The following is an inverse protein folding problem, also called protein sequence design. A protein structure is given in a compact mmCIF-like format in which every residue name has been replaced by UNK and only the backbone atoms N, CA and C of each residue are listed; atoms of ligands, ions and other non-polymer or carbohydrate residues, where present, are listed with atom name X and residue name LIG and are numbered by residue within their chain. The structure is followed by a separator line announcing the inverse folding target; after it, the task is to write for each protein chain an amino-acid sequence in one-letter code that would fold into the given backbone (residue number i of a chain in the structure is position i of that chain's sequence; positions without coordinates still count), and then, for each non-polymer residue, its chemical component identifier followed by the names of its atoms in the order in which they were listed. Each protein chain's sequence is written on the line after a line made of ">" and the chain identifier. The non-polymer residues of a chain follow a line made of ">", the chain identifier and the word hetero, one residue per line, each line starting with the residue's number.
data_IF_599794601399
#
_entry.id   IF_599794601399
#
_cell.length_a   1.000
_cell.length_b   1.000
_cell.length_c   1.000
_cell.angle_alpha   90.00
_cell.angle_beta   90.00
_cell.angle_gamma   90.00
#
_symmetry.space_group_name_H-M   'P 1'
#
loop_
_entity.id
_entity.type
_entity.pdbx_description
1 polymer ?
#
# COMPACT_ATOMS: atom_id res chain seq x y z
N UNK A 1 28.20 -10.53 -16.24
CA UNK A 1 28.02 -10.17 -15.21
C UNK A 1 26.87 -11.23 -14.70
N UNK A 2 26.97 -11.90 -13.96
CA UNK A 2 25.50 -12.31 -13.29
C UNK A 2 24.32 -12.02 -13.40
N UNK A 3 23.72 -11.37 -14.07
CA UNK A 3 22.26 -10.58 -13.83
C UNK A 3 21.11 -11.65 -12.66
N UNK A 4 21.26 -10.95 -11.46
CA UNK A 4 20.72 -11.29 -10.51
C UNK A 4 19.31 -11.66 -10.62
N UNK A 5 18.53 -13.35 -9.57
CA UNK A 5 17.15 -13.39 -10.62
C UNK A 5 15.52 -12.39 -10.72
N UNK A 6 16.07 -11.12 -9.35
CA UNK A 6 15.18 -10.27 -8.99
C UNK A 6 15.66 -9.47 -10.08
N UNK A 7 16.19 -9.13 -10.78
CA UNK A 7 16.30 -8.03 -12.37
C UNK A 7 15.91 -8.80 -12.83
N UNK A 8 16.12 -10.16 -13.12
CA UNK A 8 15.44 -10.85 -14.59
C UNK A 8 14.00 -10.24 -14.44
N UNK A 9 13.08 -10.31 -13.53
CA UNK A 9 11.43 -10.60 -13.43
C UNK A 9 11.28 -8.80 -13.35
N UNK A 10 11.96 -8.16 -12.96
CA UNK A 10 12.05 -6.56 -12.39
C UNK A 10 11.51 -5.70 -13.41
N UNK A 11 11.25 -6.29 -14.85
CA UNK A 11 11.31 -5.67 -15.95
C UNK A 11 9.72 -6.24 -16.61
N UNK A 12 8.85 -4.91 -16.94
CA UNK A 12 7.76 -5.24 -17.60
C UNK A 12 7.88 -5.73 -19.01
N UNK A 13 6.77 -6.27 -19.62
CA UNK A 13 7.01 -6.25 -20.98
C UNK A 13 7.23 -5.15 -22.50
N UNK A 14 6.97 -4.17 -21.88
CA UNK A 14 7.69 -2.96 -22.14
C UNK A 14 9.27 -3.39 -22.51
N UNK A 15 9.52 -3.41 -21.40
CA UNK A 15 11.10 -3.57 -21.26
C UNK A 15 11.54 -2.29 -20.20
N UNK A 16 10.68 -1.49 -19.85
CA UNK A 16 10.77 -1.01 -18.67
C UNK A 16 10.94 -2.01 -17.29
N UNK A 17 11.46 -0.76 -16.28
CA UNK A 17 12.40 -1.21 -14.73
C UNK A 17 10.59 -0.87 -14.21
N UNK A 18 10.27 -2.04 -13.36
CA UNK A 18 9.35 -1.50 -12.48
C UNK A 18 9.48 -1.16 -10.89
N UNK A 19 11.28 -1.17 -10.51
CA UNK A 19 11.47 -0.84 -9.58
C UNK A 19 11.36 -1.45 -8.30
N UNK A 20 10.78 -2.54 -8.18
CA UNK A 20 10.70 -3.29 -7.21
C UNK A 20 11.06 -4.93 -6.98
N UNK A 21 11.86 -5.33 -6.15
CA UNK A 21 11.95 -6.72 -5.62
C UNK A 21 10.68 -7.63 -5.44
N UNK A 22 9.30 -6.98 -4.53
CA UNK A 22 8.16 -7.68 -4.57
C UNK A 22 7.74 -7.72 -5.69
N UNK A 23 7.34 -7.01 -7.04
CA UNK A 23 7.00 -6.57 -8.22
C UNK A 23 7.70 -8.11 -9.24
N UNK A 24 9.22 -8.04 -8.86
CA UNK A 24 10.04 -9.20 -9.28
C UNK A 24 9.64 -10.68 -8.65
N UNK A 25 9.13 -10.61 -7.71
CA UNK A 25 9.05 -11.95 -7.15
C UNK A 25 7.67 -12.45 -7.82
N UNK A 26 6.84 -11.38 -7.67
CA UNK A 26 5.20 -11.79 -8.02
C UNK A 26 5.20 -11.97 -9.51
N UNK A 27 6.32 -11.57 -10.65
CA UNK A 27 6.46 -12.13 -11.79
C UNK A 27 6.52 -13.00 -12.07
N UNK A 28 7.97 -13.64 -11.30
CA UNK A 28 8.47 -14.83 -10.89
C UNK A 28 7.56 -15.95 -11.00
N UNK A 29 6.58 -15.85 -9.92
CA UNK A 29 6.07 -16.62 -9.36
C UNK A 29 4.88 -16.59 -10.75
N UNK A 30 4.32 -16.20 -11.36
CA UNK A 30 3.22 -15.77 -12.26
C UNK A 30 4.15 -16.40 -13.20
N UNK A 31 5.16 -16.39 -13.76
CA UNK A 31 5.83 -17.18 -15.02
C UNK A 31 6.09 -18.62 -14.81
N UNK A 32 6.25 -19.21 -12.88
CA UNK A 32 6.12 -20.24 -13.11
C UNK A 32 4.62 -21.00 -12.85
N UNK A 33 3.76 -20.34 -12.69
CA UNK A 33 2.59 -20.65 -12.07
C UNK A 33 2.21 -21.16 -13.75
N UNK A 34 1.98 -20.05 -15.16
CA UNK A 34 2.02 -21.03 -16.22
C UNK A 34 3.07 -21.55 -17.10
N UNK A 35 3.42 -22.22 -16.31
CA UNK A 35 4.45 -23.33 -17.19
C UNK A 35 4.14 -24.56 -16.06
N UNK A 36 3.33 -24.62 -15.17
CA UNK A 36 3.42 -25.51 -14.12
C UNK A 36 2.33 -26.75 -14.78
N UNK A 37 1.36 -26.13 -15.66
CA UNK A 37 0.44 -26.92 -17.17
C UNK A 37 1.60 -28.21 -17.88
N UNK A 38 3.14 -27.51 -18.01
CA UNK A 38 3.88 -27.89 -18.97
C UNK A 38 4.19 -28.96 -18.44
N UNK A 39 5.24 -29.48 -18.76
CA UNK A 39 6.39 -31.12 -18.38
C UNK A 39 7.23 -30.73 -16.92
N UNK A 40 7.48 -31.64 -16.43
CA UNK A 40 7.83 -31.34 -14.90
C UNK A 40 9.68 -31.23 -15.02
N UNK A 41 9.77 -32.03 -16.33
CA UNK A 41 11.46 -31.41 -17.09
C UNK A 41 11.72 -29.91 -17.32
N UNK A 42 10.31 -29.32 -18.09
CA UNK A 42 10.18 -27.79 -18.66
C UNK A 42 10.75 -26.67 -17.29
N UNK A 43 9.47 -27.55 -16.60
CA UNK A 43 9.41 -26.64 -15.07
C UNK A 43 10.85 -26.66 -14.21
N UNK A 44 11.48 -28.01 -14.23
CA UNK A 44 13.19 -27.46 -13.70
C UNK A 44 14.22 -26.86 -14.49
N UNK A 45 13.85 -26.90 -15.65
CA UNK A 45 14.40 -26.16 -16.52
C UNK A 45 14.41 -24.16 -16.56
N UNK A 46 13.02 -24.21 -16.70
CA UNK A 46 12.82 -23.09 -16.05
C UNK A 46 13.34 -22.54 -14.53
N UNK A 47 13.66 -23.26 -13.52
CA UNK A 47 13.40 -22.85 -12.32
C UNK A 47 15.00 -22.67 -12.63
N UNK A 48 16.01 -23.29 -12.87
CA UNK A 48 17.60 -23.93 -12.99
C UNK A 48 17.90 -22.43 -14.04
N UNK A 49 17.39 -22.42 -15.09
CA UNK A 49 17.70 -21.12 -16.11
C UNK A 49 17.81 -19.72 -15.20
N UNK A 50 17.14 -19.38 -14.80
CA UNK A 50 16.54 -18.24 -13.89
C UNK A 50 17.03 -18.33 -12.56
N UNK A 51 17.64 -19.21 -12.16
CA UNK A 51 18.29 -18.95 -10.59
C UNK A 51 17.16 -19.54 -9.36
N UNK A 52 16.02 -19.70 -9.94
CA UNK A 52 14.61 -19.90 -9.13
C UNK A 52 15.38 -21.33 -8.13
N UNK A 53 14.55 -21.00 -7.15
CA UNK A 53 14.46 -22.61 -6.31
C UNK A 53 13.17 -22.99 -6.20
N UNK A 54 12.45 -24.55 -7.34
CA UNK A 54 11.29 -24.95 -7.44
C UNK A 54 10.75 -24.73 -6.47
N UNK A 55 10.88 -25.75 -5.12
CA UNK A 55 10.06 -25.86 -3.95
C UNK A 55 10.16 -24.98 -3.16
N UNK A 56 10.33 -23.20 -3.42
CA UNK A 56 10.27 -22.20 -2.56
C UNK A 56 8.85 -21.90 -3.57
N UNK A 57 9.03 -21.73 -5.06
CA UNK A 57 8.11 -21.19 -5.82
C UNK A 57 6.85 -22.19 -5.34
N UNK A 58 6.82 -23.83 -5.36
CA UNK A 58 5.92 -24.35 -5.25
C UNK A 58 5.15 -23.88 -3.42
N UNK A 59 5.96 -23.68 -2.49
CA UNK A 59 5.67 -23.35 -1.46
C UNK A 59 4.64 -21.94 -2.07
N UNK A 60 5.14 -20.96 -1.95
CA UNK A 60 4.83 -19.68 -2.50
C UNK A 60 3.25 -19.88 -3.14
N UNK A 61 2.81 -20.62 -4.43
CA UNK A 61 2.00 -21.00 -4.77
C UNK A 61 0.90 -21.80 -4.07
N UNK A 62 1.30 -22.49 -2.95
CA UNK A 62 0.65 -23.06 -2.17
C UNK A 62 0.10 -21.83 -0.87
N UNK A 63 0.84 -21.11 -0.06
CA UNK A 63 0.55 -19.96 0.75
C UNK A 63 -0.57 -18.88 -0.31
N UNK A 64 -0.06 -18.75 -1.36
CA UNK A 64 -0.89 -17.72 -1.87
C UNK A 64 -2.10 -18.26 -2.14
N UNK A 65 -2.57 -19.62 -2.29
CA UNK A 65 -3.87 -20.43 -2.63
C UNK A 65 -4.48 -20.19 -1.02
N UNK A 66 -3.85 -20.65 -0.57
CA UNK A 66 -4.48 -20.48 1.46
C UNK A 66 -5.10 -19.11 1.74
N UNK A 67 -3.77 -17.90 1.49
CA UNK A 67 -4.72 -16.70 1.16
C UNK A 67 -5.93 -16.14 0.34
N UNK A 68 -6.23 -16.84 -0.92
CA UNK A 68 -6.88 -16.73 -1.39
C UNK A 68 -8.21 -17.52 -1.01
N UNK A 69 -8.43 -18.73 -0.29
CA UNK A 69 -9.01 -19.44 0.07
C UNK A 69 -9.90 -18.61 1.43
N UNK A 70 -8.89 -18.34 2.42
CA UNK A 70 -9.15 -17.10 3.87
C UNK A 70 -9.34 -15.98 3.32
N UNK A 71 -9.12 -15.27 2.09
CA UNK A 71 -10.13 -14.46 1.96
C UNK A 71 -11.78 -13.85 1.21
N UNK A 72 -11.70 -15.67 0.65
CA UNK A 72 -12.96 -15.62 0.18
C UNK A 72 -13.53 -16.18 1.77
N UNK A 73 -13.15 -16.91 2.60
CA UNK A 73 -13.81 -17.37 3.63
C UNK A 73 -14.33 -15.96 4.28
N UNK A 74 -13.46 -14.51 4.71
CA UNK A 74 -14.18 -13.83 5.24
C UNK A 74 -14.39 -12.80 4.13
N UNK A 75 -14.95 -12.92 3.20
CA UNK A 75 -16.40 -12.62 2.47
C UNK A 75 -15.74 -10.98 1.12
N UNK A 76 -13.92 -11.68 1.42
CA UNK A 76 -13.53 -10.73 0.43
C UNK A 76 -13.73 -11.72 -1.28
N UNK A 77 -14.71 -11.47 -1.57
CA UNK A 77 -15.08 -11.72 -3.19
C UNK A 77 -14.37 -10.96 -3.91
N UNK A 78 -13.29 -11.38 -5.22
CA UNK A 78 -13.19 -10.57 -6.14
C UNK A 78 -14.61 -10.71 -7.23
N UNK A 79 -14.64 -9.42 -8.02
CA UNK A 79 -15.96 -9.39 -8.94
C UNK A 79 -15.48 -10.46 -10.08
N UNK A 80 -14.25 -10.01 -10.52
CA UNK A 80 -13.72 -10.97 -11.55
C UNK A 80 -13.68 -11.96 -11.92
N UNK A 81 -13.78 -12.50 -10.56
CA UNK A 81 -13.35 -14.41 -10.39
C UNK A 81 -14.95 -15.26 -11.12
N UNK A 82 -15.81 -13.98 -11.06
CA UNK A 82 -17.39 -15.29 -11.17
C UNK A 82 -17.64 -14.91 -12.74
N UNK A 83 -16.93 -13.96 -13.48
CA UNK A 83 -17.29 -13.56 -14.70
C UNK A 83 -16.60 -14.97 -15.78
N UNK A 84 -15.10 -15.13 -14.93
CA UNK A 84 -14.45 -16.12 -15.63
C UNK A 84 -14.89 -17.59 -15.68
N UNK A 85 -16.08 -17.88 -16.24
CA UNK A 85 -16.97 -19.08 -16.29
C UNK A 85 -16.39 -19.16 -17.71
N UNK A 86 -15.39 -18.75 -18.45
CA UNK A 86 -15.28 -19.23 -19.63
C UNK A 86 -13.42 -19.23 -19.82
N UNK A 87 -13.08 -20.17 -19.77
CA UNK A 87 -11.77 -19.99 -20.09
C UNK A 87 -10.30 -19.22 -21.34
N UNK A 88 -10.50 -17.94 -20.61
CA UNK A 88 -8.94 -16.90 -20.90
C UNK A 88 -8.34 -17.14 -19.88
N UNK A 89 -7.23 -17.64 -19.47
CA UNK A 89 -6.04 -17.79 -18.53
C UNK A 89 -4.51 -17.09 -19.18
N UNK A 90 -5.08 -15.72 -20.06
CA UNK A 90 -3.52 -14.92 -20.76
C UNK A 90 -4.37 -13.70 -20.17
N UNK A 91 -5.06 -13.11 -19.08
CA UNK A 91 -5.11 -12.14 -18.55
C UNK A 91 -4.60 -12.04 -17.07
N UNK A 92 -4.02 -12.80 -16.69
CA UNK A 92 -3.18 -12.90 -15.34
C UNK A 92 -2.06 -12.10 -15.38
N UNK A 93 -1.12 -11.73 -16.46
CA UNK A 93 0.28 -10.85 -16.63
C UNK A 93 -0.40 -9.27 -16.93
N UNK A 94 -1.15 -9.20 -17.90
CA UNK A 94 -1.96 -7.68 -18.06
C UNK A 94 -2.50 -6.98 -16.83
N UNK A 95 -2.79 -8.25 -16.13
CA UNK A 95 -3.73 -8.01 -14.67
C UNK A 95 -2.66 -7.49 -13.37
N UNK A 96 -1.54 -8.31 -13.67
CA UNK A 96 0.18 -7.83 -12.65
C UNK A 96 0.51 -6.12 -13.09
N UNK A 97 0.95 -6.11 -14.25
CA UNK A 97 1.61 -4.91 -14.75
C UNK A 97 0.74 -3.53 -14.46
N UNK A 98 -0.88 -3.87 -14.91
CA UNK A 98 -1.76 -3.03 -15.02
C UNK A 98 -2.27 -2.39 -13.43
N UNK A 99 -2.43 -3.63 -12.64
CA UNK A 99 -2.50 -3.72 -11.21
C UNK A 99 -1.29 -3.03 -10.22
N UNK A 100 -0.04 -3.24 -10.52
CA UNK A 100 1.19 -3.23 -9.94
C UNK A 100 0.97 -1.67 -9.57
N UNK A 101 1.09 -0.34 -9.57
CA UNK A 101 0.39 0.70 -8.91
C UNK A 101 -0.11 0.81 -7.91
N UNK A 102 -1.57 -0.08 -8.09
CA UNK A 102 -2.48 -0.01 -6.63
C UNK A 102 -2.00 -1.54 -5.61
N UNK A 103 -1.83 -2.38 -6.05
CA UNK A 103 -0.59 -3.32 -5.50
C UNK A 103 0.12 -2.54 -4.42
N UNK A 104 1.17 -1.99 -5.36
CA UNK A 104 2.11 -1.02 -4.23
C UNK A 104 2.02 -0.07 -3.32
N UNK A 105 0.92 0.59 -3.60
CA UNK A 105 0.06 1.60 -2.79
C UNK A 105 -0.56 1.15 -1.40
N UNK A 106 -0.84 -0.58 -1.80
CA UNK A 106 -1.50 -1.25 -0.74
C UNK A 106 -0.32 -1.84 0.01
N UNK A 107 0.93 -2.16 -0.56
CA UNK A 107 1.75 -2.09 0.00
C UNK A 107 2.60 -1.35 0.84
N UNK A 108 2.56 0.15 0.48
CA UNK A 108 2.63 0.98 1.13
C UNK A 108 2.04 1.57 2.44
N UNK A 109 0.75 1.18 2.35
CA UNK A 109 -0.16 1.20 3.53
C UNK A 109 0.79 0.43 4.28
N UNK A 110 0.82 -0.89 4.00
CA UNK A 110 0.60 -2.25 5.14
C UNK A 110 2.42 -2.07 5.07
N UNK A 111 3.39 -1.25 4.72
CA UNK A 111 3.89 -1.34 5.49
C UNK A 111 4.51 0.23 5.78
N UNK A 112 3.74 1.11 6.30
CA UNK A 112 4.10 2.60 6.17
C UNK A 112 4.79 2.90 7.52
N UNK A 113 5.30 2.41 8.13
CA UNK A 113 6.56 2.34 8.94
C UNK A 113 8.19 2.04 8.15
N UNK A 114 8.08 1.30 7.61
CA UNK A 114 9.34 0.81 6.46
C UNK A 114 9.96 1.59 5.87
N UNK A 115 9.81 3.21 5.79
CA UNK A 115 10.30 3.69 4.39
C UNK A 115 11.59 4.49 4.65
N UNK A 116 12.37 5.04 3.25
CA UNK A 116 13.65 4.90 3.22
C UNK A 116 13.87 6.21 2.23
N UNK A 117 14.80 6.70 2.23
CA UNK A 117 15.15 7.52 1.04
C UNK A 117 16.90 6.87 0.42
N UNK A 118 16.95 6.65 -0.80
CA UNK A 118 17.92 6.07 -1.45
C UNK A 118 19.20 7.44 -1.24
N UNK A 119 20.07 7.27 -0.86
CA UNK A 119 21.04 8.14 -1.14
C UNK A 119 22.74 8.11 -1.96
N UNK A 120 21.98 7.19 -2.59
CA UNK A 120 23.16 6.75 -4.01
C UNK A 120 24.01 5.35 -3.33
N UNK A 121 24.03 4.64 -4.50
CA UNK A 121 24.71 3.67 -4.52
C UNK A 121 23.58 2.52 -3.96
N UNK A 122 24.16 1.89 -2.45
CA UNK A 122 23.38 0.80 -1.70
C UNK A 122 23.15 2.06 -0.34
N UNK A 123 23.16 2.60 -0.14
CA UNK A 123 23.37 3.40 1.08
C UNK A 123 21.80 4.13 1.42
N UNK A 124 20.77 4.13 2.50
CA UNK A 124 19.38 4.28 2.55
C UNK A 124 19.67 4.93 3.93
N UNK A 125 18.97 6.20 3.84
CA UNK A 125 18.41 6.76 5.09
C UNK A 125 16.90 6.23 6.00
N UNK A 126 16.69 5.72 6.38
CA UNK A 126 15.35 4.89 7.14
C UNK A 126 14.97 5.62 8.60
N UNK A 127 15.61 6.77 8.84
CA UNK A 127 14.98 7.52 10.21
C UNK A 127 15.92 7.32 11.28
N UNK A 128 17.20 6.43 11.07
CA UNK A 128 17.95 5.61 12.14
C UNK A 128 19.33 6.74 12.19
N UNK A 129 19.57 6.60 12.81
CA UNK A 129 21.25 7.44 13.51
C UNK A 129 22.12 7.05 12.84
N UNK A 130 22.41 5.57 12.16
CA UNK A 130 23.37 5.08 11.46
C UNK A 130 22.37 4.87 9.70
N UNK A 131 23.10 4.71 8.87
CA UNK A 131 22.29 5.00 7.44
C UNK A 131 22.25 2.77 7.53
N UNK A 132 21.28 2.36 6.51
CA UNK A 132 20.69 1.06 5.90
C UNK A 132 21.47 1.13 4.44
N UNK A 133 21.94 -0.16 4.40
CA UNK A 133 22.01 -1.02 2.96
C UNK A 133 21.07 -2.00 1.83
N UNK A 134 21.19 -1.28 1.07
CA UNK A 134 20.16 -2.38 0.31
C UNK A 134 21.42 -3.24 0.24
N UNK A 135 20.53 -4.29 -0.04
CA UNK A 135 20.63 -6.26 0.19
C UNK A 135 21.65 -5.97 -1.98
N UNK A 136 22.50 -6.58 -1.90
CA UNK A 136 23.27 -7.01 -3.15
C UNK A 136 22.32 -7.29 -4.21
N UNK A 137 21.41 -8.36 -3.77
CA UNK A 137 20.57 -8.49 -4.92
C UNK A 137 19.10 -7.42 -5.03
N UNK A 138 19.43 -6.67 -4.66
CA UNK A 138 18.13 -5.91 -4.99
C UNK A 138 17.87 -5.37 -5.97
N UNK A 139 16.82 -4.99 -6.96
CA UNK A 139 16.26 -4.40 -8.06
C UNK A 139 17.52 -2.66 -7.70
N UNK A 140 17.34 -2.35 -6.72
CA UNK A 140 17.14 -0.75 -6.43
C UNK A 140 18.57 -0.31 -6.75
N UNK A 141 19.89 -1.46 -6.85
CA UNK A 141 21.18 -1.54 -6.57
C UNK A 141 22.19 -0.68 -7.42
N UNK A 142 21.94 -1.35 -8.65
CA UNK A 142 22.64 -0.92 -9.88
C UNK A 142 22.44 0.17 -11.02
N UNK A 143 20.81 0.98 -11.10
CA UNK A 143 20.37 1.46 -11.76
C UNK A 143 19.65 2.70 -10.59
N UNK A 144 19.60 4.20 -11.27
CA UNK A 144 19.35 5.07 -10.07
C UNK A 144 17.57 5.12 -10.95
N UNK A 145 16.64 4.61 -9.98
CA UNK A 145 15.24 4.69 -9.69
C UNK A 145 14.71 6.08 -9.93
N UNK A 146 14.16 6.44 -11.23
CA UNK A 146 13.17 8.09 -11.13
C UNK A 146 12.85 9.02 -9.88
N UNK A 147 12.71 7.92 -8.78
CA UNK A 147 12.15 8.48 -7.42
C UNK A 147 13.13 7.95 -6.42
N UNK A 148 13.83 8.43 -5.49
CA UNK A 148 14.90 7.93 -4.83
C UNK A 148 13.84 7.61 -3.51
N UNK A 149 12.80 7.77 -3.34
CA UNK A 149 11.90 7.56 -1.95
C UNK A 149 11.52 5.94 -2.03
N UNK A 150 11.25 4.92 -0.96
CA UNK A 150 10.95 3.37 -0.87
C UNK A 150 10.77 3.01 -0.06
N UNK A 151 10.00 1.67 0.13
CA UNK A 151 9.27 1.18 0.81
C UNK A 151 10.38 -0.39 1.17
N UNK A 152 10.15 -0.59 2.50
CA UNK A 152 11.07 -2.21 2.40
C UNK A 152 9.69 -3.11 3.28
N UNK A 153 10.60 -4.14 2.99
CA UNK A 153 9.68 -5.22 3.59
C UNK A 153 10.27 -6.21 4.99
N UNK A 154 11.98 -6.40 4.63
CA UNK A 154 12.91 -6.65 5.64
C UNK A 154 13.70 -6.07 5.73
N UNK A 155 14.07 -6.20 7.34
CA UNK A 155 15.64 -5.40 7.71
C UNK A 155 16.10 -6.46 8.30
N UNK A 156 17.56 -6.92 8.28
CA UNK A 156 18.58 -7.94 8.58
C UNK A 156 19.16 -6.64 9.28
N UNK A 157 19.84 -7.23 10.96
CA UNK A 157 20.98 -6.29 11.44
C UNK A 157 21.82 -7.01 11.75
N UNK A 158 22.33 -8.09 11.30
CA UNK A 158 23.45 -8.62 11.26
C UNK A 158 24.78 -8.06 10.49
N UNK A 159 25.94 -7.37 10.95
CA UNK A 159 26.99 -6.84 11.03
C UNK A 159 26.82 -5.13 10.20
N UNK A 160 25.41 -5.04 10.30
CA UNK A 160 24.89 -3.65 10.01
C UNK A 160 23.45 -3.58 9.54
N UNK A 161 22.79 -2.33 9.18
CA UNK A 161 21.63 -2.66 9.03
C UNK A 161 21.23 -3.02 7.22
N UNK A 162 20.63 -4.33 7.16
CA UNK A 162 20.46 -4.34 5.45
C UNK A 162 19.20 -4.60 5.22
N UNK A 163 18.67 -3.81 3.84
CA UNK A 163 17.60 -3.98 3.78
C UNK A 163 17.05 -4.84 2.81
N UNK A 164 16.78 -5.67 2.76
CA UNK A 164 16.85 -6.96 2.03
C UNK A 164 16.12 -6.93 0.59
N UNK A 165 14.51 -6.26 0.57
CA UNK A 165 13.67 -6.59 -0.20
C UNK A 165 13.12 -4.58 -0.40
N UNK A 166 13.17 -4.62 -0.72
CA UNK A 166 12.54 -2.77 -1.12
C UNK A 166 12.06 -2.60 -2.87
N UNK A 167 11.21 -1.80 -2.59
CA UNK A 167 10.16 -1.11 -3.86
C UNK A 167 10.68 0.71 -3.67
N UNK A 168 10.52 1.17 -4.84
CA UNK A 168 10.67 2.49 -5.25
C UNK A 168 9.45 2.70 -4.84
N UNK A 169 8.85 4.05 -4.38
CA UNK A 169 7.13 4.23 -4.29
C UNK A 169 7.43 6.21 -4.58
N UNK A 170 6.40 6.58 -5.03
CA UNK A 170 5.72 7.81 -5.49
C UNK A 170 5.63 8.72 -4.21
N UNK A 171 6.10 10.22 -4.18
CA UNK A 171 5.56 10.65 -3.16
C UNK A 171 3.90 10.49 -3.17
N UNK A 172 3.08 10.63 -4.03
CA UNK A 172 2.10 10.13 -3.50
C UNK A 172 1.36 9.60 -2.94
N UNK A 173 2.12 7.77 -3.13
CA UNK A 173 1.60 6.90 -2.62
C UNK A 173 2.16 7.06 -1.12
N UNK A 174 3.21 7.54 -0.73
CA UNK A 174 3.75 7.70 0.45
C UNK A 174 3.09 8.77 1.31
N UNK A 175 2.33 9.56 0.62
CA UNK A 175 1.83 10.81 1.61
C UNK A 175 -0.02 10.03 1.88
N UNK A 176 -0.60 9.45 0.80
CA UNK A 176 -1.55 8.86 1.56
C UNK A 176 -1.15 7.82 1.75
N UNK A 177 -0.41 6.78 2.27
CA UNK A 177 0.25 6.14 3.42
C UNK A 177 0.11 7.15 4.53
N UNK A 178 0.99 8.16 4.48
CA UNK A 178 1.05 9.08 5.25
C UNK A 178 1.79 8.90 6.58
N UNK A 179 2.70 7.29 6.47
CA UNK A 179 3.51 6.99 7.90
C UNK A 179 2.51 6.48 8.87
N UNK A 180 2.87 6.41 9.89
CA UNK A 180 1.99 5.62 11.33
C UNK A 180 2.02 6.50 12.18
N UNK A 181 2.81 7.67 12.44
CA UNK A 181 2.68 9.49 13.00
C UNK A 181 1.49 9.94 12.24
N UNK A 182 1.23 9.96 10.82
CA UNK A 182 0.81 10.57 10.26
C UNK A 182 1.93 11.89 9.18
N UNK A 183 1.48 12.48 8.79
CA UNK A 183 2.38 13.45 7.63
C UNK A 183 2.33 15.04 8.48
N UNK A 184 2.71 15.84 8.26
CA UNK A 184 2.68 17.14 8.79
C UNK A 184 3.63 18.48 7.56
N UNK A 185 3.20 19.71 7.75
CA UNK A 185 3.88 20.32 7.00
C UNK A 185 4.94 21.37 7.42
N UNK A 186 5.94 21.61 7.09
CA UNK A 186 7.05 22.46 7.70
C UNK A 186 7.72 22.67 6.86
N UNK A 187 8.21 24.16 6.77
CA UNK A 187 9.39 24.43 5.86
C UNK A 187 8.83 24.97 4.49
N UNK A 188 7.80 24.39 4.14
CA UNK A 188 7.00 24.31 2.65
C UNK A 188 7.47 23.05 1.86
N UNK A 189 7.37 21.89 2.88
CA UNK A 189 7.58 20.63 2.45
C UNK A 189 6.97 19.83 3.88
N UNK A 190 6.37 18.31 3.24
CA UNK A 190 5.49 17.37 3.93
C UNK A 190 6.59 17.00 4.42
N UNK A 191 6.60 16.77 5.56
CA UNK A 191 7.21 15.70 6.81
C UNK A 191 6.98 14.61 7.51
N UNK A 192 7.12 12.94 6.80
CA UNK A 192 7.11 12.32 7.28
C UNK A 192 7.66 11.42 8.45
N UNK A 193 7.22 10.76 9.38
CA UNK A 193 8.03 9.73 10.81
C UNK A 193 9.50 11.09 11.27
N UNK A 194 8.73 12.54 11.62
CA UNK A 194 10.07 13.53 11.75
C UNK A 194 11.34 13.34 10.95
N UNK A 195 11.59 12.67 9.98
CA UNK A 195 12.50 13.28 9.45
C UNK A 195 12.65 13.19 7.96
N UNK A 196 11.59 12.71 7.13
CA UNK A 196 11.38 12.52 5.77
C UNK A 196 10.86 13.55 5.30
N UNK A 197 11.69 14.02 4.25
CA UNK A 197 11.06 15.06 4.25
C UNK A 197 11.06 15.05 2.28
N UNK A 198 9.55 15.01 2.14
CA UNK A 198 9.17 15.28 0.89
C UNK A 198 8.43 16.55 -0.08
N UNK A 199 9.04 16.58 -1.31
CA UNK A 199 8.74 17.44 -1.65
C UNK A 199 7.27 17.58 -2.53
N UNK A 200 6.34 18.43 -1.82
CA UNK A 200 5.13 18.53 -2.11
C UNK A 200 4.44 20.05 -2.20
N UNK A 201 3.34 20.06 -3.08
CA UNK A 201 2.50 21.61 -2.92
C UNK A 201 1.27 21.11 -1.73
N UNK A 202 0.94 22.57 -1.19
CA UNK A 202 0.26 22.17 0.28
C UNK A 202 -0.97 21.58 -0.06
N UNK A 203 -1.50 22.46 -1.19
CA UNK A 203 -2.94 21.96 -1.72
C UNK A 203 -2.98 20.29 -1.63
N UNK A 204 -1.99 19.73 -2.73
CA UNK A 204 -2.23 18.25 -3.17
C UNK A 204 -1.66 17.24 -1.73
N UNK A 205 -1.15 17.86 -0.83
CA UNK A 205 -0.73 17.04 0.51
C UNK A 205 -1.96 17.42 0.98
N UNK A 206 -2.51 18.40 1.50
CA UNK A 206 -3.91 18.44 2.22
C UNK A 206 -5.02 17.33 1.91
N UNK A 207 -5.25 17.35 0.06
CA UNK A 207 -5.78 16.43 -0.66
C UNK A 207 -5.48 14.89 0.00
N UNK A 208 -4.43 14.39 -0.72
CA UNK A 208 -4.20 13.34 -0.21
C UNK A 208 -4.22 13.04 1.39
N UNK A 209 -3.79 14.11 2.33
CA UNK A 209 -4.61 13.68 3.95
C UNK A 209 -5.32 13.64 3.95
N UNK A 210 -6.30 14.24 3.33
CA UNK A 210 -7.80 14.21 3.11
C UNK A 210 -8.58 12.67 2.75
N UNK A 211 -8.09 12.53 1.63
CA UNK A 211 -8.33 11.03 1.32
C UNK A 211 -7.73 10.32 2.09
N UNK A 212 -6.46 10.07 2.87
CA UNK A 212 -6.04 9.07 3.68
C UNK A 212 -7.52 8.98 4.77
N UNK A 213 -7.49 9.82 5.38
CA UNK A 213 -8.85 9.97 6.33
C UNK A 213 -9.89 9.19 5.63
N UNK A 214 -10.30 10.00 4.74
CA UNK A 214 -11.64 8.86 4.10
C UNK A 214 -11.58 7.36 3.89
N UNK A 215 -10.17 7.26 3.71
CA UNK A 215 -9.83 5.79 2.94
C UNK A 215 -9.81 4.83 4.59
N UNK A 216 -9.29 5.17 5.54
CA UNK A 216 -9.59 4.34 6.96
C UNK A 216 -10.69 4.17 7.17
N UNK A 217 -11.85 5.41 7.17
CA UNK A 217 -13.21 5.37 7.29
C UNK A 217 -13.98 3.99 6.78
N UNK A 218 -13.50 4.17 5.15
CA UNK A 218 -13.84 3.01 3.99
C UNK A 218 -13.72 1.81 4.22
N UNK A 219 -12.05 2.08 4.86
CA UNK A 219 -11.63 0.34 5.07
C UNK A 219 -11.94 -0.34 6.28
N UNK A 220 -12.20 0.77 7.64
CA UNK A 220 -13.00 0.31 8.73
C UNK A 220 -14.58 -0.31 8.43
N UNK A 221 -15.29 0.58 7.83
CA UNK A 221 -16.62 0.10 7.01
C UNK A 221 -16.66 -1.06 6.50
N UNK A 222 -15.70 -1.24 5.23
CA UNK A 222 -15.52 -2.34 4.60
C UNK A 222 -15.30 -3.70 5.71
N UNK A 223 -14.18 -3.78 6.50
CA UNK A 223 -14.00 -4.66 7.28
C UNK A 223 -15.43 -5.14 8.12
N UNK A 224 -15.84 -4.32 9.09
CA UNK A 224 -17.68 -4.70 9.46
C UNK A 224 -18.28 -4.89 8.70
N UNK A 225 -18.62 -4.74 7.33
CA UNK A 225 -19.37 -5.71 6.45
C UNK A 225 -18.93 -6.82 6.15
N UNK A 226 -17.71 -7.23 6.25
CA UNK A 226 -16.74 -8.30 5.62
C UNK A 226 -17.11 -9.21 6.68
N UNK A 227 -17.13 -8.89 8.32
CA UNK A 227 -17.17 -9.35 9.45
C UNK A 227 -18.94 -10.21 9.20
N UNK A 228 -19.74 -8.81 9.15
CA UNK A 228 -21.34 -9.02 9.06
C UNK A 228 -21.73 -10.06 8.43
N UNK A 229 -21.28 -10.07 6.98
CA UNK A 229 -21.23 -11.03 6.45
C UNK A 229 -20.69 -13.01 6.66
N UNK A 230 -19.94 -12.34 7.30
CA UNK A 230 -19.06 -13.92 7.35
C UNK A 230 -19.96 -13.88 8.99
N UNK A 231 -20.41 -14.00 9.78
CA UNK A 231 -20.69 -13.73 11.21
C UNK A 231 -22.34 -14.43 10.38
N UNK A 232 -23.00 -13.91 9.76
CA UNK A 232 -24.21 -14.11 9.74
C UNK A 232 -24.14 -15.99 8.94
N UNK A 233 -23.80 -16.61 8.47
CA UNK A 233 -23.79 -17.79 7.99
C UNK A 233 -25.26 -18.54 7.47
N UNK A 234 -25.94 -18.12 6.76
CA UNK A 234 -27.10 -18.40 6.66
C UNK A 234 -26.86 -17.63 5.12
N UNK A 235 -26.66 -18.81 4.30
CA UNK A 235 -26.87 -18.85 3.02
C UNK A 235 -27.60 -17.76 2.18
N UNK A 236 -28.87 -17.40 2.87
CA UNK A 236 -29.96 -16.61 2.22
C UNK A 236 -29.49 -15.28 2.30
N UNK A 237 -28.74 -14.67 3.51
CA UNK A 237 -28.46 -12.95 3.87
C UNK A 237 -27.31 -13.22 2.45
N UNK A 238 -26.12 -13.49 1.58
CA UNK A 238 -25.98 -13.52 0.80
C UNK A 238 -26.83 -13.68 -0.23
N UNK A 239 -27.71 -15.00 -1.06
CA UNK A 239 -28.18 -14.76 -1.89
C UNK A 239 -29.49 -14.41 -2.21
N UNK A 240 -30.15 -13.86 -0.87
CA UNK A 240 -31.11 -12.74 -1.13
C UNK A 240 -30.43 -11.01 -1.58
N UNK A 241 -29.60 -10.92 -1.22
CA UNK A 241 -28.83 -10.04 -1.41
C UNK A 241 -28.18 -9.71 -2.47
N UNK A 242 -27.56 -10.44 -2.80
CA UNK A 242 -26.59 -10.69 -4.55
C UNK A 242 -27.15 -9.51 -5.74
N UNK A 243 -27.83 -9.34 -5.74
CA UNK A 243 -28.54 -8.73 -6.94
C UNK A 243 -29.29 -7.38 -6.73
N UNK A 244 -28.86 -7.14 -5.74
CA UNK A 244 -29.65 -5.47 -4.79
C UNK A 244 -28.22 -4.47 -4.35
N UNK A 245 -27.12 -5.25 -3.94
CA UNK A 245 -26.22 -4.49 -3.34
C UNK A 245 -24.83 -5.21 -3.73
N UNK A 246 -24.39 -3.77 -5.26
CA UNK A 246 -23.11 -3.43 -5.48
C UNK A 246 -22.01 -3.14 -4.38
N UNK A 247 -21.02 -2.76 -4.06
CA UNK A 247 -20.18 -1.79 -3.06
C UNK A 247 -20.85 -0.80 -2.66
N UNK A 248 -21.06 -0.30 -1.95
CA UNK A 248 -21.73 0.97 -1.83
C UNK A 248 -20.83 2.51 -2.78
N UNK A 249 -21.56 3.31 -3.26
CA UNK A 249 -20.68 4.01 -4.18
C UNK A 249 -19.84 4.70 -3.99
N UNK A 250 -20.03 5.20 -2.64
CA UNK A 250 -18.75 5.56 -1.78
C UNK A 250 -17.29 4.74 -1.86
N UNK A 251 -17.31 3.86 -1.91
CA UNK A 251 -16.52 2.45 -1.89
C UNK A 251 -15.80 2.26 -3.37
N UNK A 252 -16.77 2.35 -4.40
CA UNK A 252 -16.60 2.55 -6.03
C UNK A 252 -15.93 3.61 -6.04
N UNK A 253 -16.46 5.32 -5.58
CA UNK A 253 -15.65 6.29 -5.64
C UNK A 253 -14.52 6.43 -5.25
N UNK A 254 -13.99 5.65 -4.08
CA UNK A 254 -12.60 5.76 -3.37
C UNK A 254 -12.09 4.68 -4.07
N UNK A 255 -12.32 3.58 -4.31
CA UNK A 255 -11.71 2.38 -5.36
C UNK A 255 -10.88 3.32 -6.87
N UNK A 256 -12.06 4.21 -7.41
CA UNK A 256 -11.48 4.96 -8.34
C UNK A 256 -10.51 6.37 -8.11
N UNK A 257 -10.76 6.51 -6.93
CA UNK A 257 -9.44 8.00 -6.23
C UNK A 257 -8.12 7.13 -6.59
N UNK A 258 -8.16 6.33 -5.56
CA UNK A 258 -6.85 5.46 -5.03
C UNK A 258 -5.75 5.19 -6.31
N UNK A 259 -7.23 4.45 -7.12
CA UNK A 259 -6.26 3.56 -8.81
C UNK A 259 -5.81 4.97 -9.24
N UNK A 260 -6.47 6.05 -9.35
CA UNK A 260 -5.76 7.21 -10.29
C UNK A 260 -5.02 7.64 -9.47
N UNK A 261 -4.73 8.23 -7.88
CA UNK A 261 -3.58 8.30 -7.32
C UNK A 261 -2.80 7.13 -7.66
N UNK A 262 -2.83 6.27 -7.45
CA UNK A 262 -1.64 5.25 -7.99
C UNK A 262 -0.81 4.93 -9.19
N UNK A 263 -1.79 5.83 -9.97
CA UNK A 263 -1.51 5.75 -11.50
C UNK A 263 -0.65 7.21 -12.08
N UNK A 264 -0.76 8.01 -11.01
CA UNK A 264 -0.06 9.30 -11.36
C UNK A 264 1.81 9.17 -12.06
N UNK A 265 1.99 9.75 -12.63
CA UNK A 265 3.69 9.88 -12.97
C UNK A 265 4.46 9.90 -12.48
N UNK A 266 6.06 9.68 -12.30
CA UNK A 266 7.11 10.23 -11.98
C UNK A 266 7.75 11.01 -12.68
N UNK A 267 7.84 12.70 -12.03
CA UNK A 267 7.79 13.58 -11.26
C UNK A 267 6.74 15.02 -11.98
N UNK A 268 6.42 15.99 -11.42
CA UNK A 268 6.14 16.17 -10.46
C UNK A 268 4.59 16.45 -9.95
N UNK A 269 4.23 16.56 -8.59
CA UNK A 269 2.98 16.68 -7.92
C UNK A 269 3.08 18.60 -8.62
N UNK A 270 1.99 18.29 -9.64
CA UNK A 270 0.99 19.21 -9.96
C UNK A 270 0.09 18.80 -10.52
N UNK A 271 -1.48 19.47 -10.18
CA UNK A 271 -2.56 18.70 -10.94
C UNK A 271 -3.02 17.67 -9.87
N UNK A 272 -3.19 16.96 -8.39
CA UNK A 272 -3.62 16.20 -8.00
C UNK A 272 -5.05 16.56 -7.94
N UNK A 273 -5.59 17.85 -7.69
CA UNK A 273 -6.73 18.72 -8.00
C UNK A 273 -7.57 17.87 -8.76
N UNK A 274 -7.49 17.84 -9.89
CA UNK A 274 -8.20 16.99 -11.13
C UNK A 274 -9.01 15.67 -10.50
N UNK A 275 -7.91 15.20 -10.16
CA UNK A 275 -8.37 13.28 -9.30
C UNK A 275 -9.18 13.72 -7.98
N UNK A 276 -8.55 14.77 -6.97
CA UNK A 276 -9.54 14.41 -5.75
C UNK A 276 -10.58 15.53 -5.35
N UNK A 277 -10.59 16.69 -6.11
CA UNK A 277 -11.43 17.28 -5.89
C UNK A 277 -12.84 16.93 -7.28
N UNK A 278 -12.85 16.37 -8.15
CA UNK A 278 -13.76 15.28 -9.03
C UNK A 278 -14.56 14.42 -7.47
N UNK A 279 -13.65 13.70 -7.02
CA UNK A 279 -14.72 13.54 -5.70
C UNK A 279 -15.60 14.50 -4.68
N UNK A 280 -14.73 15.40 -4.24
CA UNK A 280 -15.07 16.27 -2.72
C UNK A 280 -16.08 17.09 -3.39
N UNK A 281 -16.93 17.22 -5.03
CA UNK A 281 -17.46 18.46 -5.48
C UNK A 281 -19.05 18.01 -5.25
N UNK A 282 -19.28 16.54 -5.94
CA UNK A 282 -20.26 16.68 -6.41
C UNK A 282 -21.29 16.21 -5.53
N UNK A 283 -21.50 16.46 -4.18
CA UNK A 283 -22.67 16.50 -3.04
C UNK A 283 -22.07 17.55 -1.94
N UNK A 284 -21.90 18.97 -1.63
CA UNK A 284 -22.35 19.87 -0.69
C UNK A 284 -23.04 19.88 -1.02
N UNK A 285 -24.50 20.05 0.28
CA UNK A 285 -25.37 20.88 0.41
C UNK A 285 -25.10 22.24 0.18
N UNK A 286 -25.75 22.93 -0.13
CA UNK A 286 -26.13 24.23 -0.64
C UNK A 286 -25.61 24.65 1.07
N UNK A 287 -24.74 25.57 1.69
CA UNK A 287 -24.12 26.15 2.58
C UNK A 287 -25.29 26.82 2.80
N UNK A 288 -25.82 26.53 4.40
CA UNK A 288 -27.03 27.68 4.60
C UNK A 288 -25.87 28.93 4.66
N UNK A 289 -26.94 29.57 3.98
CA UNK A 289 -26.75 31.18 3.75
C UNK A 289 -25.88 31.72 4.96
N UNK A 290 -25.18 32.35 4.81
CA UNK A 290 -24.32 33.48 5.95
C UNK A 290 -24.85 33.89 6.77
N UNK A 291 -24.85 33.88 8.24
CA UNK A 291 -25.64 34.85 9.08
C UNK A 291 -24.79 36.28 8.80
N UNK A 292 -25.69 37.35 8.82
CA UNK A 292 -24.88 38.67 8.71
C UNK A 292 -23.19 38.70 10.04
N UNK A 293 -22.18 39.42 9.87
CA UNK A 293 -21.21 39.32 10.81
C UNK A 293 -21.83 40.30 12.04
N UNK A 294 -23.29 40.68 12.45
CA UNK A 294 -23.35 41.55 13.40
C UNK A 294 -23.72 40.50 14.20
N UNK A 295 -23.67 39.45 14.27
CA UNK A 295 -24.03 38.30 15.46
C UNK A 295 -23.04 37.43 16.02
N UNK A 296 -21.75 37.82 15.67
CA UNK A 296 -20.69 37.04 16.09
C UNK A 296 -20.06 37.19 17.07
N UNK A 297 -20.55 38.69 17.61
CA UNK A 297 -19.84 39.66 19.07
C UNK A 297 -20.81 39.32 20.07
N UNK A 298 -21.46 38.06 20.53
CA UNK A 298 -22.35 37.71 21.55
C UNK A 298 -22.23 36.06 22.36
N UNK A 299 -20.87 35.72 21.46
CA UNK A 299 -20.95 34.04 21.83
C UNK A 299 -19.78 34.46 23.03
N UNK A 300 -20.16 33.95 24.56
CA UNK A 300 -19.08 33.79 25.72
C UNK A 300 -18.63 32.92 25.47
N UNK A 301 -16.98 32.87 25.86
CA UNK A 301 -15.97 32.12 25.37
C UNK A 301 -15.90 30.69 26.19
N UNK A 302 -15.57 29.74 25.45
CA UNK A 302 -16.51 28.61 26.21
C UNK A 302 -15.06 28.19 27.20
N UNK A 303 -16.18 27.71 28.04
CA UNK A 303 -15.44 27.11 29.45
C UNK A 303 -14.47 26.10 29.44
N UNK A 304 -13.79 26.53 30.23
CA UNK A 304 -12.36 25.07 30.52
C UNK A 304 -13.20 23.53 30.62
N UNK A 305 -12.78 22.49 29.91
CA UNK A 305 -13.13 21.06 30.43
C UNK A 305 -13.12 21.01 31.83
N UNK A 306 -13.65 20.15 32.41
CA UNK A 306 -13.05 19.88 33.82
C UNK A 306 -12.21 19.00 34.23
N UNK A 307 -11.18 19.88 35.01
CA UNK A 307 -10.27 19.29 35.69
C UNK A 307 -9.65 17.72 36.06
N UNK A 308 -10.62 17.07 35.82
CA UNK A 308 -11.11 15.45 36.51
C UNK A 308 -11.14 14.62 35.85
N UNK A 309 -10.76 14.66 34.18
CA UNK A 309 -10.26 13.52 33.31
C UNK A 309 -9.27 12.66 33.18
N UNK A 310 -7.91 13.47 33.99
CA UNK A 310 -6.77 12.64 33.95
C UNK A 310 -6.10 12.05 34.87
N UNK A 311 -6.95 12.27 36.15
CA UNK A 311 -7.03 10.86 37.16
C UNK A 311 -8.04 9.73 37.52
N UNK A 312 -7.73 8.78 36.75
CA UNK A 312 -8.19 7.43 37.18
C UNK A 312 -7.62 6.21 36.10
N UNK A 313 -6.66 5.65 35.84
CA UNK A 313 -6.46 4.33 35.54
C UNK A 313 -6.28 3.78 34.23
N UNK A 314 -5.29 4.49 33.76
CA UNK A 314 -4.33 3.99 32.91
C UNK A 314 -3.41 2.87 33.09
N UNK A 315 -3.78 1.67 33.71
CA UNK A 315 -3.27 0.49 34.11
C UNK A 315 -2.44 -0.17 32.31
N UNK A 316 -1.24 0.28 32.57
CA UNK A 316 -0.05 0.17 31.39
C UNK A 316 -0.58 -1.94 30.49
N UNK A 317 -1.09 -2.11 29.12
CA UNK A 317 -0.98 -3.24 28.85
C UNK A 317 0.44 -3.55 27.66
N UNK A 318 1.12 -2.26 27.51
CA UNK A 318 2.07 -2.57 26.93
C UNK A 318 3.78 -2.29 27.11
N UNK A 319 4.04 -2.52 28.47
CA UNK A 319 5.05 -1.90 29.14
C UNK A 319 5.56 -3.23 29.71
N UNK A 320 5.92 -4.49 29.34
CA UNK A 320 7.11 -5.64 29.12
C UNK A 320 6.91 -6.33 28.64
N UNK A 321 7.86 -6.91 27.38
CA UNK A 321 8.47 -8.01 26.83
C UNK A 321 8.65 -7.85 25.52
N UNK A 322 10.20 -7.42 25.36
CA UNK A 322 10.88 -7.30 24.13
C UNK A 322 12.06 -6.63 24.37
N UNK A 323 12.86 -6.53 25.36
CA UNK A 323 14.35 -6.43 25.22
C UNK A 323 15.06 -7.70 26.29
N UNK A 324 15.92 -8.31 25.45
CA UNK A 324 16.95 -8.68 26.46
C UNK A 324 17.93 -7.71 26.72
N UNK A 325 18.43 -6.87 27.73
CA UNK A 325 19.09 -6.09 28.02
C UNK A 325 20.48 -7.70 28.84
N UNK A 326 21.36 -7.40 28.50
CA UNK A 326 22.69 -7.80 28.38
C UNK A 326 23.32 -9.23 29.32
N UNK A 327 23.91 -9.50 28.66
CA UNK A 327 25.46 -10.51 28.67
C UNK A 327 26.71 -10.41 28.20
#
# INVERSE_FOLDING_TARGET
>A
EEVSAARLFAKRKDGEHCWSDVFALANALLQYEQKTWESQSKLRSFCRSNGLIQPVLQQLESARKQLSHSLRDLGCHSVQAETAGTGEEEGLQDDLESAWPVIQTMLTFAYGWNVGKLEGGRKVNAGWSKPARLGKNCVLVDEDPPCSLLSYVELTCTGGRVLRSASMVTPQQLLLAGGCRGSFWQDGQVVLEDWLEIRADYESAALLAALRTATTEILQRAATWSHEAWSSREKTWYEDRREDFGWPEEVLKWQKCITQVACLPLPPLMSVWDTVCSWAIEELPPSPAALPPSDLLALPPPTPPPSSFWDEGTESFWDDEWYPVHG
#
